data_IF_540727387049
#
_entry.id   IF_540727387049
#
_cell.length_a   1.000
_cell.length_b   1.000
_cell.length_c   1.000
_cell.angle_alpha   90.00
_cell.angle_beta   90.00
_cell.angle_gamma   90.00
#
_symmetry.space_group_name_H-M   'P 1'
#
loop_
_entity.id
_entity.type
_entity.pdbx_description
1 polymer ?
#
# COMPACT_ATOMS: atom_id res chain seq x y z
N UNK A 1 15.55 -20.20 2.30
CA UNK A 1 15.50 -21.78 2.82
C UNK A 1 15.14 -22.10 1.87
N UNK A 2 15.59 -23.31 0.61
CA UNK A 2 14.45 -23.38 -0.33
C UNK A 2 13.33 -24.40 0.74
N UNK A 3 11.81 -24.11 0.56
CA UNK A 3 11.18 -24.43 0.70
C UNK A 3 10.33 -25.67 -0.42
N UNK A 4 11.30 -26.56 -0.73
CA UNK A 4 9.91 -27.21 -1.75
C UNK A 4 8.63 -27.73 -1.35
N UNK A 5 7.68 -27.11 -1.67
CA UNK A 5 6.09 -27.33 -1.75
C UNK A 5 5.87 -28.34 -3.12
N UNK A 6 5.55 -29.64 -2.21
CA UNK A 6 4.66 -30.47 -3.47
C UNK A 6 3.69 -29.89 -3.98
N UNK A 7 3.76 -29.42 -5.05
CA UNK A 7 2.49 -28.76 -6.05
C UNK A 7 1.71 -29.85 -6.68
N UNK A 8 0.50 -29.66 -6.54
CA UNK A 8 -0.22 -30.72 -7.36
C UNK A 8 -0.70 -30.17 -8.86
N UNK A 9 -1.00 -31.34 -9.37
CA UNK A 9 -1.32 -30.23 -10.45
C UNK A 9 -2.69 -29.55 -11.11
N UNK A 10 -3.77 -30.28 -9.60
CA UNK A 10 -4.87 -29.13 -9.34
C UNK A 10 -4.40 -27.86 -8.84
N UNK A 11 -3.13 -27.67 -8.08
CA UNK A 11 -2.66 -26.53 -7.76
C UNK A 11 -2.33 -25.57 -8.82
N UNK A 12 -1.59 -26.04 -9.72
CA UNK A 12 -1.13 -25.26 -11.04
C UNK A 12 -2.50 -24.85 -11.85
N UNK A 13 -3.70 -25.55 -11.88
CA UNK A 13 -5.16 -25.16 -12.17
C UNK A 13 -5.97 -24.48 -11.98
N UNK A 14 -5.96 -24.59 -10.59
CA UNK A 14 -7.09 -23.69 -9.55
C UNK A 14 -5.98 -22.71 -8.67
N UNK A 15 -5.45 -21.75 -9.18
CA UNK A 15 -4.73 -20.98 -7.78
C UNK A 15 -5.89 -20.14 -7.32
N UNK A 16 -5.27 -19.80 -5.53
CA UNK A 16 -6.44 -19.00 -4.44
C UNK A 16 -5.35 -17.78 -4.52
N UNK A 17 -6.25 -16.63 -5.04
CA UNK A 17 -5.27 -15.13 -4.59
C UNK A 17 -6.90 -14.62 -3.76
N UNK A 18 -6.68 -15.02 -2.29
CA UNK A 18 -7.47 -14.14 -1.56
C UNK A 18 -6.68 -14.10 -0.42
N UNK A 19 -6.87 -12.55 0.23
CA UNK A 19 -6.45 -11.83 1.08
C UNK A 19 -6.52 -12.40 2.72
N UNK A 20 -7.92 -13.24 2.73
CA UNK A 20 -8.67 -14.24 3.41
C UNK A 20 -7.77 -15.46 3.87
N UNK A 21 -7.05 -15.88 2.98
CA UNK A 21 -6.09 -16.93 3.37
C UNK A 21 -5.04 -17.01 5.14
N UNK A 22 -4.68 -18.21 5.79
CA UNK A 22 -3.98 -18.02 6.36
C UNK A 22 -2.25 -17.53 6.01
N UNK A 23 -1.73 -17.16 6.54
CA UNK A 23 -0.24 -16.52 6.36
C UNK A 23 0.66 -18.00 5.64
N UNK A 24 0.62 -19.37 6.34
CA UNK A 24 1.19 -20.24 5.78
C UNK A 24 0.87 -20.61 3.74
N UNK A 25 -0.43 -20.51 3.54
CA UNK A 25 -1.45 -20.55 2.57
C UNK A 25 -0.98 -19.66 1.80
N UNK A 26 -1.03 -17.82 1.76
CA UNK A 26 -0.58 -17.16 1.21
C UNK A 26 0.74 -17.16 0.22
N UNK A 27 1.97 -17.67 1.63
CA UNK A 27 2.55 -17.79 1.33
C UNK A 27 2.66 -18.99 0.40
N UNK A 28 2.52 -19.78 0.10
CA UNK A 28 2.29 -21.42 -0.24
C UNK A 28 1.73 -20.63 -1.95
N UNK A 29 0.76 -20.01 -2.05
CA UNK A 29 0.11 -18.98 -3.35
C UNK A 29 0.99 -18.47 -3.55
N UNK A 30 1.47 -17.67 -3.30
CA UNK A 30 2.50 -16.83 -4.10
C UNK A 30 3.96 -17.31 -4.28
N UNK A 31 4.31 -18.24 -4.05
CA UNK A 31 5.38 -19.36 -4.10
C UNK A 31 4.91 -19.72 -5.70
N UNK A 32 4.08 -20.59 -5.68
CA UNK A 32 3.32 -21.71 -6.50
C UNK A 32 3.10 -20.40 -7.98
N UNK A 33 2.35 -19.30 -7.54
CA UNK A 33 2.55 -18.51 -8.67
C UNK A 33 3.80 -17.93 -9.29
N UNK A 34 4.49 -17.37 -8.57
CA UNK A 34 5.99 -16.94 -8.65
C UNK A 34 6.92 -18.05 -9.39
N UNK A 35 6.99 -19.28 -9.76
CA UNK A 35 7.30 -20.37 -9.74
C UNK A 35 7.28 -21.16 -10.96
N UNK A 36 5.93 -20.95 -11.19
CA UNK A 36 4.79 -22.08 -11.85
C UNK A 36 3.86 -21.93 -12.52
N UNK A 37 3.40 -20.68 -12.16
CA UNK A 37 2.11 -19.96 -13.08
C UNK A 37 2.46 -18.33 -14.06
N UNK A 38 3.67 -17.72 -13.20
CA UNK A 38 4.04 -16.65 -13.95
C UNK A 38 4.74 -16.96 -15.38
N UNK A 39 4.48 -16.43 -16.52
CA UNK A 39 4.97 -16.76 -17.63
C UNK A 39 6.60 -16.49 -17.78
N UNK A 40 7.23 -17.24 -18.52
CA UNK A 40 8.57 -17.14 -18.40
C UNK A 40 9.54 -16.30 -19.56
N UNK A 41 8.65 -16.15 -20.33
CA UNK A 41 8.89 -14.75 -21.11
C UNK A 41 8.47 -13.40 -20.83
N UNK A 42 7.62 -12.66 -19.55
CA UNK A 42 7.52 -11.75 -19.22
C UNK A 42 8.41 -11.34 -18.30
N UNK A 43 8.74 -9.64 -17.80
CA UNK A 43 9.88 -9.39 -17.11
C UNK A 43 8.74 -9.61 -16.06
N UNK A 44 9.38 -9.99 -14.75
CA UNK A 44 9.05 -10.36 -13.29
C UNK A 44 8.14 -8.80 -13.06
N UNK A 45 6.72 -9.40 -11.84
CA UNK A 45 5.97 -7.89 -11.08
C UNK A 45 6.91 -7.65 -10.23
N UNK A 46 6.75 -6.21 -10.26
CA UNK A 46 7.38 -5.39 -9.42
C UNK A 46 7.01 -5.72 -7.73
N UNK A 47 7.20 -6.31 -7.15
CA UNK A 47 6.88 -6.49 -5.82
C UNK A 47 7.41 -5.25 -4.94
N UNK A 48 6.08 -5.07 -4.56
CA UNK A 48 6.33 -3.46 -4.17
C UNK A 48 5.78 -3.88 -2.01
N UNK A 49 5.49 -5.18 -1.56
CA UNK A 49 4.68 -4.93 -0.10
C UNK A 49 5.61 -5.70 0.60
N UNK A 50 6.77 -6.24 -0.04
CA UNK A 50 7.75 -7.39 0.85
C UNK A 50 9.10 -7.07 0.19
N UNK A 51 9.66 -6.41 -1.21
CA UNK A 51 10.86 -6.30 -1.46
C UNK A 51 10.79 -4.61 -1.97
N UNK A 52 10.58 -4.14 -2.55
CA UNK A 52 10.34 -2.52 -2.48
C UNK A 52 9.42 -2.08 -2.39
N UNK A 53 9.50 -1.97 -1.00
CA UNK A 53 8.54 -1.27 -0.24
C UNK A 53 8.93 0.45 -0.02
N UNK A 54 9.59 1.00 -0.33
CA UNK A 54 10.22 2.31 -1.13
C UNK A 54 10.23 3.09 -2.29
N UNK A 55 9.62 1.91 -3.00
CA UNK A 55 9.65 2.77 -4.36
C UNK A 55 8.25 3.04 -4.49
N UNK A 56 8.31 4.50 -5.67
CA UNK A 56 7.78 5.69 -5.22
C UNK A 56 7.32 6.52 -4.11
N UNK A 57 8.58 6.09 -3.07
CA UNK A 57 8.28 7.14 -1.67
C UNK A 57 9.99 8.29 -1.78
N UNK A 58 10.61 7.00 -2.41
CA UNK A 58 12.25 7.51 -1.87
C UNK A 58 12.56 8.71 -3.52
N UNK A 59 13.91 8.93 -3.78
CA UNK A 59 14.17 9.62 -5.15
C UNK A 59 15.30 8.54 -5.18
N UNK A 60 16.39 9.41 -6.23
CA UNK A 60 17.44 8.63 -6.04
C UNK A 60 18.62 9.18 -5.16
N UNK A 61 18.56 10.37 -4.50
CA UNK A 61 19.06 10.86 -3.42
C UNK A 61 18.54 10.12 -2.10
N UNK A 62 17.58 9.26 -1.86
CA UNK A 62 17.24 8.97 -0.77
C UNK A 62 16.18 10.09 -0.14
N UNK A 63 15.84 10.95 -0.82
CA UNK A 63 14.64 12.11 -0.10
C UNK A 63 13.58 11.63 -0.16
N UNK A 64 13.05 11.59 0.64
CA UNK A 64 11.15 11.48 0.69
C UNK A 64 10.18 12.18 -0.14
N UNK A 65 9.77 11.05 -1.30
CA UNK A 65 8.78 12.27 -2.60
C UNK A 65 7.35 11.81 -1.76
N UNK A 66 6.40 12.74 -1.79
CA UNK A 66 5.17 13.21 -1.67
C UNK A 66 4.30 13.75 -2.63
N UNK A 67 3.75 12.77 -3.01
CA UNK A 67 2.30 13.07 -4.29
C UNK A 67 1.91 13.91 -3.98
N UNK A 68 1.32 15.21 -5.17
CA UNK A 68 1.06 16.11 -4.51
C UNK A 68 -0.86 15.84 -5.04
N UNK A 69 -1.78 16.52 -4.72
CA UNK A 69 -3.27 16.33 -5.84
C UNK A 69 -3.18 17.07 -7.08
N UNK A 70 -2.68 18.12 -7.42
CA UNK A 70 -2.63 18.24 -9.07
C UNK A 70 -2.02 17.36 -10.06
N UNK A 71 -0.99 16.39 -9.48
CA UNK A 71 -0.67 15.44 -10.40
C UNK A 71 -1.59 13.73 -10.48
N UNK A 72 -2.56 13.81 -9.66
CA UNK A 72 -3.45 12.75 -9.82
C UNK A 72 -4.70 13.15 -10.42
N UNK A 73 -4.82 12.00 -11.66
CA UNK A 73 -6.23 11.83 -12.30
C UNK A 73 -7.04 10.71 -12.12
N UNK A 74 -8.78 10.97 -11.67
CA UNK A 74 -9.68 10.16 -11.62
C UNK A 74 -9.68 8.86 -12.67
N UNK A 75 -9.77 7.43 -11.64
CA UNK A 75 -9.67 6.44 -12.32
C UNK A 75 -11.56 6.18 -12.57
N UNK A 76 -11.80 6.26 -14.01
CA UNK A 76 -13.16 6.50 -14.02
C UNK A 76 -13.68 4.52 -13.73
N UNK A 77 -12.93 3.29 -13.80
CA UNK A 77 -12.95 2.00 -13.93
C UNK A 77 -13.56 1.52 -12.30
N UNK A 78 -13.78 2.74 -11.31
CA UNK A 78 -13.77 2.44 -10.38
C UNK A 78 -15.13 1.95 -9.52
N UNK A 79 -14.61 1.01 -8.36
CA UNK A 79 -16.00 0.51 -7.67
C UNK A 79 -16.36 1.38 -6.80
N UNK A 80 -15.42 2.16 -5.88
CA UNK A 80 -16.33 3.48 -5.38
C UNK A 80 -15.47 4.75 -5.87
N UNK A 81 -16.52 5.37 -6.00
CA UNK A 81 -16.07 6.96 -6.61
C UNK A 81 -14.94 7.63 -5.73
N UNK A 82 -14.32 8.42 -6.25
CA UNK A 82 -12.89 9.14 -6.26
C UNK A 82 -11.77 8.33 -5.78
N UNK A 83 -11.46 7.47 -6.47
CA UNK A 83 -10.58 7.29 -6.78
C UNK A 83 -9.23 7.50 -7.90
N UNK A 84 -7.91 7.70 -7.19
CA UNK A 84 -6.89 8.58 -7.93
C UNK A 84 -5.88 7.95 -7.92
N UNK A 85 -4.78 8.05 -9.03
CA UNK A 85 -3.88 7.64 -9.22
C UNK A 85 -2.98 8.62 -9.97
N UNK A 86 -1.58 8.68 -9.76
CA UNK A 86 -1.29 9.46 -10.81
C UNK A 86 -1.81 9.09 -12.30
N UNK A 87 -1.31 10.55 -13.30
CA UNK A 87 -2.13 10.01 -14.40
C UNK A 87 -1.72 9.12 -15.23
N UNK A 88 -0.68 8.78 -15.43
CA UNK A 88 0.41 7.85 -15.83
C UNK A 88 -0.78 6.40 -15.73
N UNK A 89 -0.45 6.02 -14.56
CA UNK A 89 -1.49 4.74 -13.65
C UNK A 89 -2.38 4.45 -14.14
N UNK A 90 -3.24 5.85 -14.10
CA UNK A 90 -4.48 6.15 -13.96
C UNK A 90 -5.39 5.32 -15.34
N UNK A 91 -4.27 6.40 -16.67
CA UNK A 91 -4.18 5.78 -18.08
C UNK A 91 -4.19 4.53 -18.24
N UNK A 92 -3.02 3.94 -17.76
CA UNK A 92 -2.45 2.82 -18.20
C UNK A 92 -3.77 1.49 -17.58
N UNK A 93 -4.55 1.86 -15.92
CA UNK A 93 -5.25 0.88 -15.71
C UNK A 93 -6.48 1.29 -16.39
N UNK A 94 -7.37 2.10 -16.93
CA UNK A 94 -8.34 2.36 -18.42
C UNK A 94 -7.83 2.05 -19.52
N UNK A 95 -6.86 1.56 -19.69
CA UNK A 95 -6.29 0.90 -21.12
C UNK A 95 -6.06 -0.23 -21.10
N UNK A 96 -5.89 -1.34 -19.66
CA UNK A 96 -6.04 -2.29 -19.79
C UNK A 96 -7.19 -2.95 -19.49
N UNK A 97 -8.21 -1.79 -18.51
CA UNK A 97 -9.63 -2.67 -17.96
C UNK A 97 -10.57 -2.58 -19.49
N UNK A 98 -9.79 -2.11 -20.78
CA UNK A 98 -10.71 -1.30 -22.11
C UNK A 98 -10.28 -3.13 -22.65
N UNK A 99 -8.74 -2.80 -22.94
CA UNK A 99 -8.05 -4.29 -23.33
C UNK A 99 -9.36 -5.66 -22.86
N UNK A 100 -9.39 -5.55 -21.31
CA UNK A 100 -9.72 -7.09 -20.85
C UNK A 100 -11.62 -7.12 -21.29
N UNK A 101 -12.38 -5.89 -21.44
CA UNK A 101 -13.30 -5.77 -22.06
C UNK A 101 -13.55 -6.27 -23.15
N UNK A 102 -12.37 -5.98 -24.47
CA UNK A 102 -12.77 -6.49 -25.80
C UNK A 102 -12.07 -7.92 -25.59
N UNK A 103 -11.24 -7.97 -24.97
CA UNK A 103 -11.04 -9.88 -24.98
C UNK A 103 -12.29 -10.87 -24.42
N UNK A 104 -12.83 -10.20 -23.25
CA UNK A 104 -14.15 -10.90 -22.85
C UNK A 104 -15.19 -10.86 -24.31
N UNK A 105 -15.01 -9.80 -24.72
CA UNK A 105 -16.44 -9.79 -25.66
C UNK A 105 -15.63 -10.56 -27.25
N UNK A 106 -14.50 -10.71 -27.24
CA UNK A 106 -13.92 -11.83 -28.34
C UNK A 106 -13.89 -12.66 -27.92
N UNK A 107 -14.69 -13.35 -26.51
CA UNK A 107 -14.53 -15.08 -26.15
C UNK A 107 -13.47 -15.48 -25.72
N UNK A 108 -11.75 -14.67 -25.75
CA UNK A 108 -10.50 -15.07 -25.46
C UNK A 108 -10.35 -14.97 -23.91
N UNK A 109 -11.41 -14.60 -23.33
CA UNK A 109 -10.72 -14.98 -21.91
C UNK A 109 -11.99 -15.28 -21.08
N UNK A 110 -13.28 -15.66 -21.99
CA UNK A 110 -14.33 -16.23 -21.23
C UNK A 110 -14.06 -17.85 -21.02
N UNK A 111 -14.18 -18.90 -21.66
CA UNK A 111 -13.57 -20.48 -21.34
C UNK A 111 -12.82 -20.82 -20.07
N UNK A 112 -11.69 -20.58 -20.22
CA UNK A 112 -10.84 -20.88 -19.44
C UNK A 112 -10.31 -19.59 -17.93
N UNK A 113 -11.34 -18.22 -18.20
CA UNK A 113 -10.54 -16.90 -17.37
C UNK A 113 -10.85 -16.98 -16.25
N UNK A 114 -10.72 -16.25 -15.08
CA UNK A 114 -11.22 -15.91 -13.96
C UNK A 114 -12.58 -14.99 -14.31
N UNK A 115 -13.68 -15.42 -13.92
CA UNK A 115 -15.22 -14.22 -14.27
C UNK A 115 -14.59 -13.24 -13.32
N UNK A 116 -13.84 -12.86 -12.21
CA UNK A 116 -13.75 -11.21 -11.96
C UNK A 116 -12.67 -10.44 -12.46
N UNK A 117 -12.00 -11.07 -14.21
CA UNK A 117 -11.23 -10.34 -14.55
C UNK A 117 -12.38 -9.96 -15.78
N UNK A 118 -13.45 -10.54 -16.22
CA UNK A 118 -14.70 -10.19 -17.40
C UNK A 118 -14.53 -8.58 -17.18
N UNK A 119 -14.83 -7.54 -15.76
CA UNK A 119 -15.27 -6.64 -15.75
C UNK A 119 -14.31 -5.67 -14.58
N UNK A 120 -12.85 -5.58 -15.07
CA UNK A 120 -11.95 -5.46 -14.21
C UNK A 120 -12.27 -4.09 -13.56
N UNK A 121 -12.55 -3.66 -12.01
CA UNK A 121 -12.44 -2.38 -11.16
C UNK A 121 -11.55 -1.94 -10.43
N UNK A 122 -10.68 -0.71 -10.42
CA UNK A 122 -10.39 -0.21 -9.48
C UNK A 122 -10.91 -0.38 -7.52
N UNK A 123 -10.44 -1.38 -6.63
CA UNK A 123 -10.68 -1.15 -5.54
C UNK A 123 -10.25 0.17 -4.67
N UNK A 124 -8.90 -0.21 -4.77
CA UNK A 124 -8.13 0.82 -3.93
C UNK A 124 -6.74 1.77 -5.02
N UNK A 125 -6.57 2.62 -4.19
CA UNK A 125 -5.80 3.52 -5.28
C UNK A 125 -5.34 4.46 -4.64
N UNK A 126 -4.43 5.51 -4.71
CA UNK A 126 -4.05 6.77 -3.89
C UNK A 126 -4.47 6.78 -2.98
N UNK A 127 -3.54 6.82 -1.79
CA UNK A 127 -4.04 7.28 -0.02
C UNK A 127 -3.13 8.49 0.02
N UNK A 128 -4.21 9.11 0.72
CA UNK A 128 -3.32 10.65 1.27
C UNK A 128 -2.51 10.27 2.40
N UNK A 129 -1.38 10.80 2.23
CA UNK A 129 -0.45 10.47 3.23
C UNK A 129 -0.21 11.35 4.30
N UNK A 130 -0.89 12.91 3.86
CA UNK A 130 -1.28 13.89 5.15
C UNK A 130 -1.77 13.21 6.19
N UNK A 131 -3.16 12.56 5.97
CA UNK A 131 -4.24 12.04 6.41
C UNK A 131 -4.09 11.09 7.31
N UNK A 132 -3.12 10.46 6.93
CA UNK A 132 -2.77 9.03 7.30
C UNK A 132 -1.79 9.69 8.80
N UNK A 133 -0.79 10.89 8.09
CA UNK A 133 0.31 11.14 9.20
C UNK A 133 -0.40 11.85 10.65
N UNK A 134 -1.12 12.24 9.89
CA UNK A 134 -2.33 13.29 10.97
C UNK A 134 -2.87 12.29 11.72
N UNK A 135 -3.99 11.00 11.64
CA UNK A 135 -4.05 10.05 12.13
C UNK A 135 -2.82 9.39 13.28
N UNK A 136 -2.08 9.13 12.98
CA UNK A 136 -0.83 8.96 13.43
C UNK A 136 -0.52 9.68 14.54
N UNK A 137 0.09 11.14 14.56
CA UNK A 137 0.10 11.88 15.15
C UNK A 137 -0.73 12.11 16.61
N UNK A 138 -2.15 11.62 15.98
CA UNK A 138 -3.53 12.04 17.35
C UNK A 138 -3.26 10.35 18.00
N UNK A 139 -2.89 9.29 17.75
CA UNK A 139 -2.31 8.07 18.09
C UNK A 139 -1.03 8.79 19.24
N UNK A 140 -0.09 9.20 18.59
CA UNK A 140 1.06 9.40 19.33
C UNK A 140 0.55 10.51 20.63
N UNK A 141 -0.01 11.56 20.45
CA UNK A 141 -0.90 12.58 21.28
C UNK A 141 -1.56 11.47 22.56
N UNK A 142 -2.28 11.04 21.81
CA UNK A 142 -3.06 9.83 22.91
C UNK A 142 -2.07 9.30 24.07
N UNK A 143 -1.22 8.55 23.35
CA UNK A 143 -0.39 7.81 24.00
C UNK A 143 0.40 9.18 25.44
N UNK A 144 0.82 9.93 24.83
CA UNK A 144 1.22 10.84 25.74
C UNK A 144 0.19 11.40 26.95
N UNK A 145 -0.86 11.65 26.54
CA UNK A 145 -1.42 12.17 27.48
C UNK A 145 -2.19 11.22 28.44
N UNK A 146 -1.87 9.61 28.14
CA UNK A 146 -2.20 8.31 29.08
C UNK A 146 -0.56 7.98 29.82
N UNK A 147 0.39 8.85 29.22
CA UNK A 147 1.51 9.12 30.21
C UNK A 147 1.86 9.95 31.01
N UNK A 148 0.61 11.07 31.14
CA UNK A 148 0.98 12.38 31.96
C UNK A 148 0.70 12.12 32.79
N UNK A 149 1.80 12.92 33.99
CA UNK A 149 2.01 12.81 35.37
C UNK A 149 1.42 13.70 36.11
N UNK A 150 0.62 14.02 37.23
CA UNK A 150 0.48 15.05 38.20
C UNK A 150 1.01 15.85 38.01
N UNK A 151 2.40 15.67 38.49
CA UNK A 151 3.71 16.12 38.51
C UNK A 151 3.54 17.26 37.23
N UNK A 152 3.63 16.42 35.75
CA UNK A 152 3.79 17.30 34.80
C UNK A 152 2.94 18.13 34.16
N UNK A 153 1.58 17.88 35.11
CA UNK A 153 0.77 18.96 34.92
C UNK A 153 0.60 20.10 35.29
N UNK A 154 1.40 20.33 36.97
CA UNK A 154 1.80 21.35 37.24
C UNK A 154 2.56 21.82 36.73
N UNK A 155 3.55 21.94 35.81
CA UNK A 155 4.64 22.28 35.10
C UNK A 155 3.95 23.23 33.37
N UNK A 156 2.91 22.79 33.31
CA UNK A 156 1.64 23.35 32.10
C UNK A 156 0.82 24.53 32.76
N UNK A 157 1.78 25.66 32.64
CA UNK A 157 1.11 26.57 33.18
C UNK A 157 -0.03 27.65 31.67
N UNK A 158 0.35 26.86 30.02
CA UNK A 158 -0.34 27.55 29.04
C UNK A 158 0.50 26.18 27.84
N UNK A 159 0.05 26.78 26.89
CA UNK A 159 0.32 26.32 25.31
C UNK A 159 1.57 26.43 24.93
N UNK A 160 2.46 27.42 25.03
CA UNK A 160 4.13 27.28 25.12
C UNK A 160 4.75 26.05 26.06
N UNK A 161 4.31 26.09 27.74
CA UNK A 161 4.92 25.42 28.09
C UNK A 161 4.48 23.81 27.81
N UNK A 162 3.32 23.42 27.29
CA UNK A 162 2.88 22.18 26.77
C UNK A 162 3.50 21.95 25.66
N UNK A 163 3.75 22.83 24.64
CA UNK A 163 4.34 22.36 23.08
C UNK A 163 5.87 22.23 23.43
N UNK A 164 7.13 22.51 24.94
CA UNK A 164 7.95 22.39 24.80
C UNK A 164 7.58 20.84 26.00
N UNK A 165 7.09 20.27 26.50
CA UNK A 165 7.26 19.35 27.11
C UNK A 165 6.87 18.11 26.25
N UNK A 166 5.56 18.71 25.25
CA UNK A 166 5.38 17.66 24.09
C UNK A 166 6.24 17.16 23.71
N UNK A 167 7.29 17.95 23.06
CA UNK A 167 8.81 18.29 22.03
C UNK A 167 9.30 17.11 23.25
N UNK A 168 9.70 17.53 23.75
CA UNK A 168 10.64 17.01 24.67
C UNK A 168 10.11 15.68 24.64
N UNK A 169 8.91 15.06 24.92
CA UNK A 169 8.26 13.59 24.83
C UNK A 169 8.88 12.83 23.43
N UNK A 170 8.20 14.18 22.56
CA UNK A 170 8.80 13.45 21.19
C UNK A 170 9.87 12.76 20.96
N UNK A 171 10.74 14.19 21.32
CA UNK A 171 12.33 13.46 21.35
C UNK A 171 12.82 12.08 21.70
N UNK A 172 12.33 12.07 22.95
CA UNK A 172 12.54 11.01 23.75
C UNK A 172 11.67 9.72 22.91
N UNK A 173 10.52 9.54 22.27
CA UNK A 173 10.15 8.59 21.71
C UNK A 173 10.89 8.60 20.59
N UNK A 174 11.43 9.61 19.88
CA UNK A 174 11.75 9.65 18.64
C UNK A 174 12.87 8.44 17.94
N UNK A 175 13.64 7.61 18.99
CA UNK A 175 14.43 6.86 18.69
C UNK A 175 13.98 5.52 18.06
N UNK A 176 12.54 5.61 18.39
CA UNK A 176 11.71 3.88 18.31
C UNK A 176 10.28 3.91 17.47
N UNK A 177 9.89 5.67 17.23
CA UNK A 177 9.05 6.20 17.19
C UNK A 177 9.01 7.10 15.63
N UNK A 178 8.30 7.04 14.41
CA UNK A 178 9.12 8.02 13.62
C UNK A 178 8.05 9.24 13.47
N UNK A 179 9.02 10.15 14.34
CA UNK A 179 8.18 11.40 14.89
C UNK A 179 8.27 12.46 13.41
N UNK A 180 8.68 12.55 12.26
CA UNK A 180 9.00 13.12 11.30
C UNK A 180 8.38 12.46 10.35
N UNK A 181 7.59 13.62 9.41
CA UNK A 181 6.34 12.66 8.21
C UNK A 181 7.09 12.42 7.19
N UNK A 182 8.24 12.47 7.18
CA UNK A 182 9.40 11.50 6.22
C UNK A 182 9.59 10.56 6.64
N UNK A 183 9.87 10.09 8.08
CA UNK A 183 10.22 8.74 8.56
C UNK A 183 9.00 8.33 8.55
N UNK A 184 7.59 8.75 8.81
CA UNK A 184 6.51 7.84 8.73
C UNK A 184 6.44 7.38 7.33
N UNK A 185 6.42 8.05 6.53
CA UNK A 185 6.37 7.17 5.00
C UNK A 185 7.07 6.28 4.68
N UNK A 186 8.30 6.36 5.30
CA UNK A 186 9.36 5.27 5.33
C UNK A 186 9.04 4.02 5.85
N UNK A 187 8.12 3.92 6.63
CA UNK A 187 7.78 2.83 7.55
C UNK A 187 6.92 1.72 6.29
N UNK A 188 6.79 0.02 6.87
CA UNK A 188 6.32 -0.61 6.39
C UNK A 188 4.74 -0.49 6.44
N UNK A 189 4.42 0.25 7.55
CA UNK A 189 3.06 0.34 8.06
C UNK A 189 2.40 1.16 7.11
N UNK A 190 3.06 2.14 5.92
CA UNK A 190 2.57 3.27 5.32
C UNK A 190 2.51 2.68 4.19
N UNK A 191 1.18 2.33 3.50
CA UNK A 191 1.40 1.63 1.87
C UNK A 191 1.46 2.11 1.06
N UNK A 192 2.03 1.32 -0.14
CA UNK A 192 2.49 1.88 -1.05
C UNK A 192 1.31 2.60 -2.36
N UNK A 193 0.21 2.37 -2.32
CA UNK A 193 -0.97 3.24 -2.94
C UNK A 193 -0.19 4.45 -2.20
N UNK A 194 0.08 5.05 -1.20
CA UNK A 194 0.59 6.61 -1.06
C UNK A 194 1.67 7.15 -1.82
N UNK A 195 2.34 6.19 -3.10
CA UNK A 195 2.80 7.11 -3.92
C UNK A 195 1.99 7.49 -5.12
N UNK A 196 0.75 7.09 -5.22
CA UNK A 196 -0.02 6.84 -6.43
C UNK A 196 0.62 5.73 -7.87
N UNK A 197 1.08 5.29 -7.83
CA UNK A 197 1.81 4.51 -8.74
C UNK A 197 0.91 3.00 -8.56
N UNK A 198 0.38 2.89 -7.38
CA UNK A 198 -0.62 1.64 -7.49
C UNK A 198 -2.02 1.64 -7.60
N UNK A 199 -2.46 0.40 -8.46
CA UNK A 199 -4.27 0.18 -8.58
C UNK A 199 -4.36 -1.07 -8.06
N UNK A 200 -5.47 -1.36 -7.35
CA UNK A 200 -5.55 -2.98 -6.62
C UNK A 200 -7.05 -3.07 -6.96
#
# INVERSE_FOLDING_TARGET
>A
MPTNFDYTPNDLVNPIGSNQLAAFALYYQRTLYERHIYPQDLPFPLELWYDKQLYGKVDRAQSTIITTGPNLSIIKSAESPNLYALAPVAMAFESFVEHMRKANIMGVAKDIGNPKMYDVKAQMAYSNPRQKYQAYLEGAFEVYRKTFTPEQNEKILGFSSFTDDYKKYLLRVSKTYPVTKSNFLLTPSVSPFTSGLAVA
#
